data_IF_275955322347
#
_entry.id   IF_275955322347
#
_cell.length_a   1.000
_cell.length_b   1.000
_cell.length_c   1.000
_cell.angle_alpha   90.00
_cell.angle_beta   90.00
_cell.angle_gamma   90.00
#
_symmetry.space_group_name_H-M   'P 1'
#
loop_
_entity.id
_entity.type
_entity.pdbx_description
1 polymer ?
#
# COMPACT_ATOMS: atom_id res chain seq x y z
N UNK A 1 17.13 67.81 29.10
CA UNK A 1 16.21 67.65 27.38
C UNK A 1 15.19 66.75 27.52
N UNK A 2 14.05 67.76 27.92
CA UNK A 2 12.79 68.49 26.88
C UNK A 2 12.54 67.36 25.40
N UNK A 3 11.24 67.45 25.76
CA UNK A 3 10.42 66.71 24.35
C UNK A 3 10.29 67.15 23.07
N UNK A 4 8.94 67.63 22.49
CA UNK A 4 8.13 66.01 21.99
C UNK A 4 8.57 66.63 20.35
N UNK A 5 7.30 65.27 19.36
CA UNK A 5 6.22 65.41 19.01
C UNK A 5 5.97 64.44 18.14
N UNK A 6 4.34 63.96 18.31
CA UNK A 6 3.21 63.43 17.25
C UNK A 6 2.83 65.05 16.47
N UNK A 7 1.59 64.45 15.75
CA UNK A 7 0.90 63.54 15.21
C UNK A 7 0.59 63.59 13.85
N UNK A 8 -0.38 63.13 13.10
CA UNK A 8 -1.77 62.90 12.28
C UNK A 8 -1.16 62.46 10.82
N UNK A 9 -2.68 61.61 10.46
CA UNK A 9 -3.88 61.76 9.80
C UNK A 9 -4.08 62.30 8.73
N UNK A 10 -5.32 61.52 8.45
CA UNK A 10 -6.28 61.79 6.91
C UNK A 10 -6.02 61.43 5.84
N UNK A 11 -7.27 60.75 5.05
CA UNK A 11 -8.40 60.49 5.51
C UNK A 11 -9.16 59.88 4.01
N UNK A 12 -10.30 59.37 3.89
CA UNK A 12 -11.15 59.57 2.83
C UNK A 12 -10.96 59.34 1.44
N UNK A 13 -11.91 58.87 0.52
CA UNK A 13 -13.23 58.06 0.55
C UNK A 13 -13.68 57.73 -1.21
N UNK A 14 -14.70 56.86 -1.61
CA UNK A 14 -15.76 57.18 -2.34
C UNK A 14 -15.27 56.42 -3.70
N UNK A 15 -15.88 56.09 -4.75
CA UNK A 15 -17.66 55.56 -4.31
C UNK A 15 -18.10 55.01 -5.90
N UNK A 16 -18.91 53.97 -5.76
CA UNK A 16 -20.18 53.13 -7.09
C UNK A 16 -18.93 52.63 -8.04
N UNK A 17 -20.24 51.60 -8.72
CA UNK A 17 -21.11 51.34 -9.02
C UNK A 17 -21.83 50.05 -8.99
N UNK A 18 -22.88 49.70 -9.18
CA UNK A 18 -23.93 48.69 -9.55
C UNK A 18 -24.54 48.34 -10.54
N UNK A 19 -25.07 46.84 -10.71
CA UNK A 19 -25.85 46.53 -11.52
C UNK A 19 -26.92 45.83 -11.65
N UNK A 20 -27.96 44.96 -11.02
CA UNK A 20 -28.77 44.27 -11.51
C UNK A 20 -29.64 43.63 -12.54
N UNK A 21 -30.02 42.75 -12.25
CA UNK A 21 -31.22 42.31 -13.59
C UNK A 21 -30.98 41.38 -14.89
N UNK A 22 -31.57 40.08 -15.01
CA UNK A 22 -32.72 39.58 -15.42
C UNK A 22 -32.94 38.02 -15.56
N UNK A 23 -33.72 37.58 -15.63
CA UNK A 23 -33.83 36.09 -16.06
C UNK A 23 -34.12 35.86 -17.48
N UNK A 24 -33.96 35.19 -18.17
CA UNK A 24 -34.95 34.44 -19.26
C UNK A 24 -34.43 32.89 -19.94
N UNK A 25 -35.43 32.30 -19.20
CA UNK A 25 -35.23 30.52 -19.78
C UNK A 25 -35.89 31.18 -21.84
N UNK A 26 -35.33 30.49 -22.65
CA UNK A 26 -36.04 29.63 -23.55
C UNK A 26 -35.09 28.91 -24.43
N UNK A 27 -35.43 27.47 -24.35
CA UNK A 27 -35.10 26.51 -25.09
C UNK A 27 -34.21 26.33 -26.69
N UNK A 28 -34.01 24.89 -26.58
CA UNK A 28 -34.05 24.21 -27.57
C UNK A 28 -33.05 24.24 -28.76
N UNK A 29 -31.87 23.63 -29.00
CA UNK A 29 -30.96 23.17 -30.07
C UNK A 29 -29.70 22.58 -29.17
N UNK A 30 -29.76 21.33 -30.08
CA UNK A 30 -28.21 20.10 -29.98
C UNK A 30 -28.50 19.18 -29.34
N UNK A 31 -29.37 18.66 -28.61
CA UNK A 31 -29.98 16.82 -28.24
C UNK A 31 -29.20 15.65 -29.57
N UNK A 32 -28.07 16.48 -30.31
CA UNK A 32 -27.64 14.80 -30.62
C UNK A 32 -26.25 14.78 -30.75
N UNK A 33 -25.26 14.77 -29.47
CA UNK A 33 -23.73 13.92 -29.11
C UNK A 33 -24.35 13.60 -27.90
N UNK A 34 -25.09 12.91 -27.30
CA UNK A 34 -24.71 11.63 -26.24
C UNK A 34 -25.34 10.42 -27.17
N UNK A 35 -25.20 9.93 -26.50
CA UNK A 35 -25.28 8.00 -26.58
C UNK A 35 -24.83 7.34 -27.97
N UNK A 36 -23.74 7.20 -28.58
CA UNK A 36 -23.10 6.50 -28.93
C UNK A 36 -22.57 5.66 -27.63
N UNK A 37 -23.27 5.10 -26.87
CA UNK A 37 -22.88 4.19 -25.83
C UNK A 37 -22.43 2.89 -26.58
N UNK A 38 -21.10 2.58 -26.29
CA UNK A 38 -20.45 1.03 -26.60
C UNK A 38 -21.19 0.23 -26.04
N UNK A 39 -21.73 -0.27 -26.65
CA UNK A 39 -21.99 -2.19 -26.18
C UNK A 39 -21.13 -2.82 -25.77
N UNK A 40 -20.41 -2.79 -25.07
CA UNK A 40 -19.33 -4.26 -24.74
C UNK A 40 -19.37 -5.37 -25.21
N UNK A 41 -19.39 -5.55 -26.42
CA UNK A 41 -19.45 -7.20 -27.13
C UNK A 41 -18.53 -8.10 -26.16
N UNK A 42 -18.98 -8.59 -24.76
CA UNK A 42 -18.65 -9.93 -24.34
C UNK A 42 -19.74 -10.58 -23.99
N UNK A 43 -20.73 -11.45 -25.34
CA UNK A 43 -20.87 -12.41 -25.06
C UNK A 43 -19.99 -13.70 -25.28
N UNK A 44 -18.62 -13.62 -24.89
CA UNK A 44 -17.78 -15.17 -24.94
C UNK A 44 -18.13 -15.62 -23.36
N UNK A 45 -18.13 -16.86 -23.59
CA UNK A 45 -18.11 -17.85 -22.38
C UNK A 45 -16.64 -17.36 -21.66
N UNK A 46 -16.87 -16.67 -20.10
CA UNK A 46 -15.71 -16.51 -19.20
C UNK A 46 -15.37 -18.00 -18.97
N UNK A 47 -13.89 -18.01 -19.20
CA UNK A 47 -13.37 -19.69 -18.07
C UNK A 47 -14.30 -19.43 -16.95
N UNK A 48 -14.65 -20.48 -16.50
CA UNK A 48 -14.80 -20.61 -15.18
C UNK A 48 -13.37 -20.47 -13.90
N UNK A 49 -13.69 -19.81 -12.97
CA UNK A 49 -12.62 -19.17 -12.15
C UNK A 49 -11.58 -20.19 -11.64
N UNK A 50 -10.58 -20.55 -12.13
CA UNK A 50 -9.88 -21.28 -11.58
C UNK A 50 -9.43 -21.16 -9.86
N UNK A 51 -10.47 -21.78 -9.12
CA UNK A 51 -9.67 -21.24 -7.65
C UNK A 51 -8.79 -22.37 -7.27
N UNK A 52 -7.15 -21.41 -7.22
CA UNK A 52 -6.91 -21.88 -6.07
C UNK A 52 -7.11 -21.49 -4.25
N UNK A 53 -7.52 -22.65 -4.02
CA UNK A 53 -8.04 -22.64 -2.21
C UNK A 53 -6.72 -21.74 -1.86
N UNK A 54 -7.13 -20.50 -1.38
CA UNK A 54 -5.96 -19.74 -0.16
C UNK A 54 -7.00 -19.76 0.87
N UNK A 55 -7.06 -20.20 1.91
CA UNK A 55 -7.87 -20.79 2.70
C UNK A 55 -8.40 -18.88 3.53
N UNK A 56 -9.24 -18.65 2.91
CA UNK A 56 -9.75 -17.05 3.67
C UNK A 56 -11.59 -17.43 3.29
N UNK A 57 -12.32 -18.93 2.91
CA UNK A 57 -13.76 -18.50 2.21
C UNK A 57 -14.08 -19.76 3.99
N UNK A 58 -14.22 -19.30 4.79
CA UNK A 58 -14.93 -19.95 6.00
C UNK A 58 -15.24 -19.28 6.95
N UNK A 59 -15.34 -18.29 6.92
CA UNK A 59 -15.94 -16.90 7.87
C UNK A 59 -17.40 -16.41 7.60
N UNK A 60 -18.50 -16.80 6.49
CA UNK A 60 -19.44 -16.25 6.54
C UNK A 60 -20.22 -16.86 7.67
N UNK A 61 -20.54 -15.92 9.01
CA UNK A 61 -21.45 -16.04 9.89
C UNK A 61 -20.73 -16.00 11.20
N UNK A 62 -19.90 -15.27 11.72
CA UNK A 62 -19.38 -14.93 13.04
C UNK A 62 -19.61 -13.75 13.42
N UNK A 63 -19.80 -13.01 14.88
CA UNK A 63 -19.62 -11.65 14.80
C UNK A 63 -17.99 -11.26 14.89
N UNK A 64 -17.52 -9.95 14.68
CA UNK A 64 -16.42 -9.53 13.97
C UNK A 64 -15.69 -10.04 15.02
N UNK A 65 -14.27 -10.94 14.10
CA UNK A 65 -13.13 -11.74 15.08
C UNK A 65 -12.41 -10.37 15.12
N UNK A 66 -11.38 -10.19 15.67
CA UNK A 66 -10.66 -9.52 15.80
C UNK A 66 -9.19 -9.92 14.90
N UNK A 67 -9.02 -9.19 14.15
CA UNK A 67 -7.74 -9.42 12.41
C UNK A 67 -6.26 -9.76 13.73
N UNK A 68 -6.77 -10.86 13.85
CA UNK A 68 -5.38 -11.69 14.53
C UNK A 68 -3.78 -11.82 13.35
N UNK A 69 -2.52 -11.23 13.94
CA UNK A 69 -1.80 -11.31 13.30
C UNK A 69 -1.55 -13.19 13.26
N UNK A 70 -0.59 -13.76 12.15
CA UNK A 70 -0.37 -15.57 12.64
C UNK A 70 0.10 -15.75 13.42
N UNK A 71 1.01 -14.55 14.62
CA UNK A 71 0.95 -14.74 15.84
C UNK A 71 0.03 -14.83 16.87
N UNK A 72 -1.41 -14.54 16.90
CA UNK A 72 -2.56 -14.91 17.47
C UNK A 72 -2.30 -13.96 18.54
N UNK A 73 -1.71 -12.61 18.18
CA UNK A 73 -2.05 -11.05 18.72
C UNK A 73 -3.12 -10.51 18.69
N UNK A 74 -3.93 -9.77 19.09
CA UNK A 74 -5.27 -9.18 18.79
C UNK A 74 -4.79 -7.78 18.18
N UNK A 75 -4.76 -7.50 16.85
CA UNK A 75 -4.65 -5.67 16.36
C UNK A 75 -5.87 -4.83 16.99
N UNK A 76 -5.54 -4.15 17.10
CA UNK A 76 -5.94 -2.41 17.91
C UNK A 76 -6.40 -1.96 16.42
N UNK A 77 -8.06 -2.01 16.20
CA UNK A 77 -9.08 -1.43 15.04
C UNK A 77 -8.54 -0.01 14.99
N UNK A 78 -8.43 0.96 16.23
CA UNK A 78 -8.03 2.61 16.57
C UNK A 78 -6.94 1.99 15.49
N UNK A 79 -5.36 1.49 15.30
CA UNK A 79 -4.29 2.16 14.15
C UNK A 79 -4.77 1.15 13.03
N UNK A 80 -5.96 0.85 12.49
CA UNK A 80 -6.20 0.22 10.87
C UNK A 80 -5.97 1.36 10.23
N UNK A 81 -6.65 2.99 10.13
CA UNK A 81 -6.19 4.40 9.61
C UNK A 81 -4.84 4.18 9.60
N UNK A 82 -4.44 5.09 10.46
CA UNK A 82 -3.02 5.02 10.44
C UNK A 82 -2.09 4.25 10.04
N UNK A 83 -1.86 2.49 10.46
CA UNK A 83 -0.95 1.47 9.44
C UNK A 83 -1.01 1.57 7.97
N UNK A 84 -2.90 2.03 7.11
CA UNK A 84 -2.78 2.19 6.16
C UNK A 84 -2.16 3.24 5.27
N UNK A 85 -2.58 4.68 6.06
CA UNK A 85 -1.50 5.55 5.66
C UNK A 85 -0.09 5.81 5.69
N UNK A 86 0.25 5.48 6.89
CA UNK A 86 1.90 4.86 6.68
C UNK A 86 2.79 4.14 5.83
N UNK A 87 1.80 3.34 5.22
CA UNK A 87 2.59 2.22 4.46
C UNK A 87 2.25 3.31 2.92
N UNK A 88 1.11 4.06 2.61
CA UNK A 88 1.36 4.94 1.35
C UNK A 88 1.75 5.70 1.31
N UNK A 89 2.43 6.08 2.80
CA UNK A 89 3.82 7.20 2.35
C UNK A 89 5.14 6.73 2.04
N UNK A 90 5.69 5.15 2.39
CA UNK A 90 6.73 4.25 1.97
C UNK A 90 7.22 4.60 0.48
N UNK A 91 8.22 5.49 0.20
CA UNK A 91 9.14 5.83 -1.51
C UNK A 91 8.60 3.94 -1.80
N UNK A 92 8.02 4.23 -2.92
CA UNK A 92 7.96 2.94 -3.61
C UNK A 92 9.29 2.45 -4.51
N UNK A 93 10.64 3.67 -4.47
CA UNK A 93 11.99 3.34 -5.43
C UNK A 93 12.83 2.54 -4.02
N UNK A 94 12.42 2.48 -2.64
CA UNK A 94 13.12 2.06 -1.99
C UNK A 94 12.81 0.44 -1.49
N UNK A 95 11.97 -0.19 -1.89
CA UNK A 95 12.01 -1.66 -1.95
C UNK A 95 11.00 -2.12 -2.62
N UNK A 96 11.46 -3.17 -3.74
CA UNK A 96 10.34 -4.05 -4.44
C UNK A 96 9.55 -4.87 -3.99
N UNK A 97 9.58 -4.94 -2.14
CA UNK A 97 9.00 -5.60 -1.71
C UNK A 97 7.27 -5.19 -1.20
N UNK A 98 6.43 -5.37 -1.35
CA UNK A 98 5.02 -5.15 -0.93
C UNK A 98 5.08 -4.73 0.57
N UNK A 99 5.21 -3.08 1.09
CA UNK A 99 4.45 -3.34 2.62
C UNK A 99 3.31 -4.07 3.19
N UNK A 100 3.32 -4.53 4.10
CA UNK A 100 2.41 -5.01 4.96
C UNK A 100 1.49 -3.90 5.80
N UNK A 101 0.85 -3.94 5.71
CA UNK A 101 -0.37 -2.54 6.58
C UNK A 101 -0.77 -3.39 7.74
N UNK A 102 -0.64 -4.82 7.92
CA UNK A 102 -1.21 -5.98 9.01
C UNK A 102 0.23 -5.61 9.65
N UNK A 103 1.45 -5.89 9.47
CA UNK A 103 2.63 -5.35 9.89
C UNK A 103 2.52 -4.19 10.49
N UNK A 104 2.46 -3.15 10.27
CA UNK A 104 2.54 -1.58 10.64
C UNK A 104 1.57 -1.80 11.66
N UNK A 105 0.22 -2.21 11.06
CA UNK A 105 -0.70 -2.33 12.39
C UNK A 105 -0.66 -2.90 13.87
N UNK A 106 0.48 -3.78 13.91
CA UNK A 106 0.78 -4.85 14.76
C UNK A 106 1.84 -3.74 15.35
N UNK A 107 2.80 -3.14 14.99
CA UNK A 107 3.78 -2.24 15.15
C UNK A 107 2.86 -1.04 16.44
N UNK A 108 1.89 -0.82 15.68
CA UNK A 108 1.60 0.46 16.24
C UNK A 108 1.16 -0.27 17.24
N UNK A 109 0.03 -1.19 17.73
CA UNK A 109 -0.55 -1.68 18.77
C UNK A 109 0.24 -2.50 19.92
N UNK A 110 1.63 -2.36 19.25
CA UNK A 110 3.03 -2.47 20.03
C UNK A 110 3.22 -1.42 20.87
N UNK A 111 3.41 -0.60 20.08
CA UNK A 111 4.18 0.92 20.29
C UNK A 111 3.29 1.55 21.08
N UNK A 112 1.52 1.79 21.08
CA UNK A 112 0.60 2.02 22.10
C UNK A 112 1.11 3.71 22.05
N UNK A 113 1.38 4.52 21.07
CA UNK A 113 1.46 6.05 20.85
C UNK A 113 0.40 6.87 20.85
N UNK A 114 0.47 7.97 21.63
CA UNK A 114 -0.46 8.96 21.30
C UNK A 114 -0.60 9.33 20.09
N UNK A 115 -1.78 9.36 19.45
CA UNK A 115 -2.15 9.25 17.84
C UNK A 115 -1.49 11.02 16.96
N UNK A 116 -1.14 11.67 17.88
CA UNK A 116 -0.31 12.95 17.49
C UNK A 116 1.40 12.65 17.56
N UNK A 117 1.81 11.53 17.84
CA UNK A 117 2.99 11.25 18.12
C UNK A 117 3.13 10.27 16.69
N UNK A 118 2.10 9.82 16.74
CA UNK A 118 1.97 9.48 15.37
C UNK A 118 1.65 10.04 14.29
N UNK A 119 1.20 11.00 13.95
CA UNK A 119 1.06 11.92 13.14
C UNK A 119 2.40 12.81 12.46
N UNK A 120 3.07 13.10 13.67
CA UNK A 120 4.63 13.21 13.62
C UNK A 120 5.25 12.51 12.73
N UNK A 121 5.58 11.04 13.06
CA UNK A 121 5.88 10.24 12.08
C UNK A 121 5.42 10.42 10.66
N UNK A 122 4.07 10.33 10.50
CA UNK A 122 3.42 11.01 9.01
C UNK A 122 4.12 12.04 8.33
N UNK A 123 4.24 13.52 9.58
CA UNK A 123 4.72 14.18 8.60
C UNK A 123 6.24 14.26 8.58
N UNK A 124 7.08 13.31 9.06
CA UNK A 124 8.00 12.95 9.08
C UNK A 124 8.64 12.60 7.94
N UNK A 125 7.66 10.59 6.90
CA UNK A 125 7.82 10.42 6.21
C UNK A 125 7.38 11.18 4.94
N UNK A 126 6.32 12.24 4.57
CA UNK A 126 6.18 13.05 3.95
C UNK A 126 6.94 13.77 3.59
N UNK A 127 7.44 14.46 4.22
CA UNK A 127 8.88 15.66 4.54
C UNK A 127 10.01 14.71 3.77
N UNK A 128 9.82 13.86 3.53
CA UNK A 128 11.23 12.72 2.98
C UNK A 128 11.58 13.33 1.18
N UNK A 129 12.37 13.67 1.39
CA UNK A 129 13.53 13.88 0.06
C UNK A 129 12.85 12.84 -0.99
N UNK A 130 13.60 13.15 -2.51
CA UNK A 130 13.44 12.56 -3.40
C UNK A 130 14.67 11.37 -3.36
N UNK A 131 15.86 11.70 -2.91
CA UNK A 131 17.23 11.12 -2.60
C UNK A 131 17.03 10.03 -1.81
N UNK A 132 16.24 10.41 -0.82
CA UNK A 132 15.83 9.21 0.71
C UNK A 132 16.37 7.77 0.06
N UNK A 133 15.49 7.52 -0.51
CA UNK A 133 14.72 6.30 -1.07
C UNK A 133 16.56 5.33 -1.60
N UNK A 134 17.46 6.20 -2.48
CA UNK A 134 18.50 6.30 -2.63
C UNK A 134 20.07 5.63 -2.12
N UNK A 135 19.57 6.81 -0.80
CA UNK A 135 20.52 7.25 -0.12
C UNK A 135 20.34 5.54 0.91
N UNK A 136 18.95 5.34 1.64
CA UNK A 136 18.44 3.98 2.41
C UNK A 136 19.50 2.79 1.53
N UNK A 137 18.78 2.64 0.50
CA UNK A 137 19.33 1.76 -0.40
C UNK A 137 21.29 1.55 -0.01
N UNK A 138 21.91 2.93 0.09
CA UNK A 138 23.31 2.33 -0.13
C UNK A 138 23.49 2.65 1.67
N UNK A 139 23.21 2.44 2.78
CA UNK A 139 23.95 2.65 3.81
C UNK A 139 23.21 1.71 4.83
N UNK A 140 21.58 1.34 4.44
CA UNK A 140 21.55 0.46 5.35
C UNK A 140 21.82 -1.21 5.20
N UNK A 141 22.35 -1.27 6.38
CA UNK A 141 23.08 -2.67 6.04
C UNK A 141 21.78 -3.94 5.81
N UNK A 142 22.78 -5.13 4.89
CA UNK A 142 21.80 -6.05 5.00
C UNK A 142 22.28 -7.29 6.18
N UNK A 143 20.96 -8.35 6.29
CA UNK A 143 21.45 -9.30 7.64
C UNK A 143 22.26 -10.00 7.27
N UNK A 144 23.58 -10.32 7.93
CA UNK A 144 24.68 -11.38 7.59
C UNK A 144 23.84 -12.64 7.51
N UNK A 145 23.73 -13.29 6.06
CA UNK A 145 22.22 -14.33 5.55
C UNK A 145 23.83 -15.40 6.82
N UNK A 146 22.89 -16.12 6.99
CA UNK A 146 23.73 -17.76 8.16
C UNK A 146 23.98 -18.60 7.27
N UNK A 147 24.04 -17.92 5.96
CA UNK A 147 24.53 -19.76 5.17
C UNK A 147 25.16 -18.79 4.06
N UNK A 148 26.76 -18.53 3.97
CA UNK A 148 27.95 -18.32 3.07
C UNK A 148 28.83 -17.65 3.15
N UNK A 149 29.14 -16.84 4.99
CA UNK A 149 30.34 -15.95 4.99
C UNK A 149 30.90 -16.76 5.54
N UNK A 150 31.40 -18.46 5.45
CA UNK A 150 32.62 -18.46 5.40
C UNK A 150 33.67 -17.67 5.39
N UNK A 151 34.72 -16.94 5.92
CA UNK A 151 35.79 -16.43 5.45
C UNK A 151 36.81 -17.61 4.70
N UNK A 152 36.35 -18.17 3.14
CA UNK A 152 37.07 -19.22 2.46
C UNK A 152 38.25 -19.01 2.42
N UNK A 153 39.33 -19.79 3.26
CA UNK A 153 40.91 -19.47 3.52
C UNK A 153 41.61 -20.08 2.65
N UNK A 154 41.07 -19.95 1.35
CA UNK A 154 41.82 -20.63 -0.22
C UNK A 154 42.31 -19.89 -0.32
N UNK A 155 43.58 -19.35 -0.10
CA UNK A 155 44.74 -19.21 -0.84
C UNK A 155 44.82 -19.08 -2.77
N UNK A 156 43.76 -18.61 -3.51
CA UNK A 156 43.88 -18.47 -4.63
C UNK A 156 43.33 -16.88 -4.52
N UNK A 157 44.60 -16.51 -5.63
CA UNK A 157 44.15 -15.18 -6.52
C UNK A 157 43.25 -14.86 -6.99
N UNK A 158 41.91 -14.57 -6.50
CA UNK A 158 40.87 -14.34 -7.27
C UNK A 158 40.71 -12.64 -7.03
N UNK A 159 41.41 -11.74 -8.19
CA UNK A 159 41.21 -10.53 -8.74
C UNK A 159 40.31 -9.73 -7.92
N UNK A 160 40.62 -8.92 -7.46
CA UNK A 160 39.45 -7.95 -6.37
C UNK A 160 38.48 -7.70 -7.63
N UNK A 161 36.84 -8.33 -6.54
CA UNK A 161 36.03 -7.55 -7.12
C UNK A 161 36.24 -5.61 -7.27
N UNK A 162 36.12 -5.57 -8.28
CA UNK A 162 35.71 -4.36 -8.49
C UNK A 162 34.83 -3.66 -7.31
N UNK A 163 35.44 -1.87 -6.10
CA UNK A 163 34.20 -1.98 -5.49
C UNK A 163 33.25 -1.34 -6.19
N UNK A 164 33.09 -0.86 -7.28
CA UNK A 164 32.16 -0.44 -7.91
C UNK A 164 30.77 -1.89 -8.01
N UNK A 165 31.44 -2.47 -8.36
CA UNK A 165 30.44 -3.79 -8.55
C UNK A 165 30.12 -4.67 -7.56
N UNK A 166 30.94 -4.57 -6.23
CA UNK A 166 30.52 -5.03 -4.82
C UNK A 166 28.95 -3.94 -4.62
N UNK A 167 29.27 -2.49 -4.65
CA UNK A 167 28.51 -1.83 -4.49
C UNK A 167 27.25 -1.71 -4.98
N UNK A 168 27.04 -2.04 -6.67
CA UNK A 168 26.24 -2.48 -7.36
C UNK A 168 24.95 -3.47 -6.98
N UNK A 169 25.83 -4.61 -6.25
CA UNK A 169 25.10 -6.33 -5.84
C UNK A 169 24.55 -5.99 -4.82
N UNK A 170 24.97 -5.19 -3.94
CA UNK A 170 24.76 -4.89 -2.55
C UNK A 170 23.54 -3.77 -2.82
N UNK A 171 23.55 -2.68 -3.55
CA UNK A 171 21.93 -2.12 -4.08
C UNK A 171 20.67 -3.38 -4.31
N UNK A 172 21.43 -4.15 -5.23
CA UNK A 172 20.22 -5.11 -5.85
C UNK A 172 19.70 -6.12 -4.49
N UNK A 173 20.63 -6.32 -3.75
CA UNK A 173 20.79 -7.01 -2.99
C UNK A 173 19.19 -6.68 -1.72
N UNK A 174 19.53 -5.28 -1.87
CA UNK A 174 18.72 -4.50 -0.71
C UNK A 174 17.38 -4.14 -1.09
N UNK A 175 17.21 -3.94 -2.21
CA UNK A 175 15.63 -3.68 -2.62
C UNK A 175 14.71 -4.60 -2.35
N UNK A 176 15.14 -6.21 -2.52
CA UNK A 176 14.51 -7.78 -2.25
C UNK A 176 14.25 -7.95 -0.80
N UNK A 177 16.00 -7.40 -0.19
CA UNK A 177 15.92 -8.47 1.20
C UNK A 177 15.68 -7.53 2.66
N UNK A 178 15.10 -6.39 2.47
CA UNK A 178 14.92 -5.44 3.47
C UNK A 178 13.46 -4.87 3.29
N UNK A 179 12.74 -5.13 4.11
CA UNK A 179 11.33 -4.66 4.80
C UNK A 179 11.11 -3.58 4.79
N UNK A 180 10.65 -2.56 3.71
CA UNK A 180 10.19 -1.01 3.73
C UNK A 180 9.53 -0.88 5.27
N UNK A 181 9.01 -1.66 5.76
CA UNK A 181 8.42 -0.89 7.42
C UNK A 181 9.22 -0.64 8.09
N UNK A 182 10.44 -0.79 7.57
CA UNK A 182 11.92 -0.33 8.68
C UNK A 182 11.50 1.15 9.06
N UNK A 183 11.41 1.50 7.75
CA UNK A 183 11.49 3.22 7.02
C UNK A 183 10.31 3.63 8.47
N UNK A 184 9.48 2.71 8.78
CA UNK A 184 8.25 3.41 9.03
C UNK A 184 8.63 3.57 10.87
N UNK A 185 9.46 2.11 11.24
CA UNK A 185 9.55 1.78 12.52
C UNK A 185 10.75 3.08 13.03
N UNK A 186 11.52 3.35 12.02
CA UNK A 186 12.49 4.50 12.60
C UNK A 186 11.70 5.97 12.07
N UNK A 187 11.06 6.15 11.61
CA UNK A 187 10.28 7.30 11.50
C UNK A 187 9.37 7.42 13.31
N UNK A 188 8.36 6.55 13.31
CA UNK A 188 8.04 6.20 15.11
C UNK A 188 8.98 6.51 16.26
N UNK A 189 10.42 6.25 15.75
CA UNK A 189 11.32 5.91 17.16
C UNK A 189 11.65 7.78 16.82
N UNK A 190 12.35 8.32 15.91
CA UNK A 190 12.64 9.05 15.80
C UNK A 190 11.62 10.43 16.59
N UNK A 191 10.29 10.22 16.54
CA UNK A 191 9.13 11.18 16.57
C UNK A 191 9.14 10.81 18.36
N UNK A 192 9.18 9.47 19.21
CA UNK A 192 9.16 9.53 20.63
C UNK A 192 9.98 10.02 21.09
N UNK A 193 11.78 9.69 20.51
CA UNK A 193 12.89 10.12 20.55
C UNK A 193 12.71 11.80 20.56
N UNK A 194 11.75 12.39 19.97
CA UNK A 194 11.48 13.42 20.25
C UNK A 194 10.54 14.61 21.22
N UNK A 195 9.40 14.02 21.24
CA UNK A 195 8.41 14.17 21.84
C UNK A 195 8.85 13.65 23.44
N UNK A 196 9.40 12.48 23.99
CA UNK A 196 9.36 12.09 25.20
C UNK A 196 10.82 11.98 25.83
N UNK A 197 11.33 12.37 26.80
CA UNK A 197 12.82 12.40 27.27
C UNK A 197 13.01 10.85 27.88
N UNK A 198 12.48 10.25 28.75
CA UNK A 198 13.07 8.62 28.36
C UNK A 198 13.48 7.89 26.99
N UNK A 199 14.32 8.47 26.53
CA UNK A 199 14.92 7.34 25.26
C UNK A 199 15.03 5.92 25.79
N UNK A 200 14.31 4.83 25.15
CA UNK A 200 14.62 3.60 25.02
C UNK A 200 15.86 3.16 24.26
N UNK A 201 16.76 2.08 24.25
CA UNK A 201 17.86 1.73 23.31
C UNK A 201 17.01 1.48 21.99
N UNK A 202 18.28 1.60 21.26
CA UNK A 202 17.57 0.96 19.82
C UNK A 202 17.14 -0.60 20.06
N UNK A 203 17.63 -1.02 21.07
CA UNK A 203 17.35 -2.95 20.59
C UNK A 203 15.75 -2.74 21.49
N UNK A 204 15.62 -1.91 22.11
CA UNK A 204 14.09 -2.13 22.80
C UNK A 204 13.02 -1.95 21.47
N UNK A 205 12.93 -1.18 20.65
CA UNK A 205 12.57 -0.59 19.65
C UNK A 205 12.46 -1.99 18.71
N UNK A 206 13.57 -2.53 18.27
CA UNK A 206 13.76 -3.24 17.48
C UNK A 206 13.20 -4.91 17.85
N UNK A 207 13.49 -5.16 19.35
CA UNK A 207 12.73 -6.13 19.60
C UNK A 207 11.32 -5.80 19.96
N UNK A 208 11.00 -5.30 20.78
CA UNK A 208 9.24 -4.85 21.46
C UNK A 208 8.33 -4.77 19.86
N UNK A 209 8.86 -3.49 18.84
CA UNK A 209 7.80 -2.92 18.13
C UNK A 209 8.23 -3.80 17.02
N UNK A 210 9.43 -3.86 16.60
CA UNK A 210 10.08 -4.93 15.16
C UNK A 210 9.49 -6.56 15.38
N UNK A 211 9.42 -7.03 16.51
CA UNK A 211 9.42 -8.30 16.66
C UNK A 211 10.69 -9.06 16.15
N UNK A 212 12.06 -8.34 16.60
CA UNK A 212 13.73 -8.93 16.11
C UNK A 212 13.41 -9.08 14.04
N UNK A 213 12.32 -8.49 13.43
CA UNK A 213 12.36 -9.00 12.13
C UNK A 213 13.71 -7.91 11.45
N UNK A 214 14.29 -6.56 12.37
CA UNK A 214 15.19 -5.92 11.75
C UNK A 214 16.09 -6.08 13.01
N UNK A 215 17.12 -5.70 12.57
CA UNK A 215 18.67 -5.11 13.23
C UNK A 215 19.14 -4.00 13.74
N UNK A 216 19.34 -3.55 14.89
CA UNK A 216 19.68 -2.22 15.62
C UNK A 216 20.43 -1.50 14.72
N UNK A 217 21.41 -2.39 13.56
CA UNK A 217 22.32 -1.48 12.60
C UNK A 217 21.36 -1.03 11.55
N UNK A 218 20.28 -1.66 11.34
CA UNK A 218 19.24 -1.12 10.33
C UNK A 218 18.45 0.04 10.81
N UNK A 219 18.38 0.12 12.06
CA UNK A 219 17.28 0.78 12.69
C UNK A 219 18.17 2.07 12.68
N UNK A 220 19.09 2.09 13.19
CA UNK A 220 20.20 3.31 13.38
C UNK A 220 20.09 3.74 11.74
N UNK A 221 20.54 2.93 10.99
CA UNK A 221 21.12 3.43 9.92
C UNK A 221 20.13 3.97 9.22
N UNK A 222 18.53 3.67 9.58
CA UNK A 222 17.80 4.11 8.94
C UNK A 222 17.43 5.36 9.41
N UNK A 223 17.31 5.22 10.55
CA UNK A 223 16.70 6.88 11.64
C UNK A 223 17.74 7.86 10.87
N UNK A 224 19.23 7.39 10.64
CA UNK A 224 20.49 8.79 10.30
C UNK A 224 19.88 9.67 8.72
N UNK A 225 19.80 7.92 7.97
CA UNK A 225 18.89 8.81 6.23
C UNK A 225 18.03 9.80 6.60
N UNK A 226 16.79 9.30 7.46
CA UNK A 226 15.88 9.87 7.06
C UNK A 226 16.46 11.23 7.71
N UNK A 227 16.80 11.32 9.09
CA UNK A 227 17.58 12.81 9.66
C UNK A 227 18.32 13.61 8.38
N UNK A 228 19.20 12.88 7.56
CA UNK A 228 19.42 13.51 7.03
C UNK A 228 18.47 14.32 5.68
N UNK A 229 17.56 13.25 5.31
CA UNK A 229 16.83 13.53 4.42
C UNK A 229 16.39 14.91 5.07
N UNK A 230 15.67 15.09 6.17
CA UNK A 230 15.29 16.34 6.56
C UNK A 230 15.91 17.30 6.85
N UNK A 231 17.11 17.14 6.78
CA UNK A 231 18.25 18.09 7.37
C UNK A 231 18.54 18.40 8.61
N UNK A 232 18.15 17.47 9.78
CA UNK A 232 18.07 17.51 10.78
C UNK A 232 17.26 18.60 11.56
N UNK A 233 15.79 18.85 11.16
CA UNK A 233 14.87 19.79 11.07
C UNK A 233 13.57 19.28 11.64
N UNK A 234 13.11 18.63 12.28
CA UNK A 234 12.05 17.90 12.92
C UNK A 234 11.17 19.18 13.41
N UNK A 235 11.38 20.14 14.23
CA UNK A 235 10.81 20.95 15.31
C UNK A 235 9.60 21.78 13.87
N UNK A 236 10.10 22.08 12.64
CA UNK A 236 8.57 22.65 11.75
C UNK A 236 7.54 21.59 12.01
N UNK A 237 7.91 20.52 11.87
CA UNK A 237 6.72 19.38 11.31
C UNK A 237 5.85 19.33 12.43
N UNK A 238 6.84 19.52 13.67
CA UNK A 238 5.83 19.36 15.07
C UNK A 238 4.41 20.83 15.17
N UNK A 239 4.61 21.55 14.27
CA UNK A 239 3.05 22.77 13.91
C UNK A 239 1.79 22.04 14.10
N UNK A 240 0.95 22.59 15.04
CA UNK A 240 -0.39 21.87 15.57
C UNK A 240 -1.11 21.82 14.06
N UNK A 241 -1.17 22.07 12.99
CA UNK A 241 -1.66 22.71 12.07
C UNK A 241 -1.93 21.01 11.13
N UNK A 242 0.13 21.08 10.77
CA UNK A 242 0.29 20.06 10.16
C UNK A 242 -0.07 18.38 10.99
N UNK A 243 -0.16 18.68 12.56
CA UNK A 243 -0.48 17.48 13.06
C UNK A 243 -1.86 16.97 12.68
N UNK A 244 -2.93 17.82 13.24
CA UNK A 244 -3.79 17.54 12.79
C UNK A 244 -4.61 17.27 11.57
N UNK A 245 -3.89 18.02 10.09
CA UNK A 245 -3.89 17.29 9.08
C UNK A 245 -3.36 16.02 8.56
N UNK A 246 -2.67 15.33 9.49
CA UNK A 246 -2.09 14.08 9.51
C UNK A 246 -3.04 13.12 9.94
N UNK A 247 -3.64 13.68 11.54
CA UNK A 247 -4.40 12.65 11.83
C UNK A 247 -5.99 12.74 11.06
N UNK A 248 -6.54 13.38 10.00
CA UNK A 248 -7.29 13.54 9.25
C UNK A 248 -7.02 12.63 8.50
N UNK A 249 -6.36 12.72 7.39
CA UNK A 249 -5.40 11.83 6.82
C UNK A 249 -5.76 10.29 7.21
N UNK A 250 -4.91 9.79 8.47
CA UNK A 250 -5.02 9.06 9.10
C UNK A 250 -6.30 8.41 9.13
N UNK A 251 -7.55 9.12 9.55
CA UNK A 251 -8.77 8.84 9.34
C UNK A 251 -9.32 8.39 8.15
N UNK A 252 -9.07 9.09 7.06
CA UNK A 252 -9.78 8.80 5.83
C UNK A 252 -9.45 7.53 5.06
N UNK A 253 -7.98 7.84 5.12
CA UNK A 253 -7.54 6.40 4.89
C UNK A 253 -8.13 4.92 5.51
N UNK A 254 -8.79 5.01 6.82
CA UNK A 254 -9.44 3.86 7.15
C UNK A 254 -10.68 3.70 6.54
N UNK A 255 -11.27 5.00 6.29
CA UNK A 255 -12.72 4.83 5.42
C UNK A 255 -12.90 4.42 4.25
N UNK A 256 -11.95 4.95 3.41
CA UNK A 256 -11.38 4.48 1.79
C UNK A 256 -11.03 2.95 1.55
N UNK A 257 -10.72 2.39 2.98
CA UNK A 257 -11.04 0.56 2.73
C UNK A 257 -11.94 0.05 3.33
N UNK A 258 -13.05 0.41 3.71
CA UNK A 258 -14.14 0.33 4.46
C UNK A 258 -15.28 0.49 3.22
N UNK A 259 -14.65 1.60 2.35
CA UNK A 259 -15.85 2.04 1.32
C UNK A 259 -15.56 0.65 0.48
N UNK A 260 -14.32 0.33 -0.30
CA UNK A 260 -13.75 -0.86 -1.18
C UNK A 260 -13.92 -2.24 -1.10
N UNK A 261 -14.08 -2.38 0.55
CA UNK A 261 -14.77 -3.53 1.13
C UNK A 261 -16.29 -3.95 0.75
N UNK A 262 -17.03 -2.87 0.66
CA UNK A 262 -18.51 -3.06 0.44
C UNK A 262 -18.63 -2.81 -1.04
N UNK A 263 -17.96 -2.32 -1.78
CA UNK A 263 -18.08 -2.43 -3.52
C UNK A 263 -17.51 -3.67 -3.98
N UNK A 264 -17.25 -4.57 -3.12
CA UNK A 264 -16.43 -5.77 -3.55
C UNK A 264 -17.74 -6.97 -3.31
N UNK A 265 -18.57 -6.73 -2.97
CA UNK A 265 -20.15 -7.26 -2.67
C UNK A 265 -20.70 -7.05 -3.81
N UNK A 266 -21.11 -8.16 -4.20
CA UNK A 266 -22.06 -7.72 -5.23
C UNK A 266 -23.51 -7.35 -4.98
N UNK A 267 -24.03 -6.83 -5.57
CA UNK A 267 -25.51 -6.11 -5.53
C UNK A 267 -26.56 -7.14 -5.47
N UNK A 268 -26.90 -7.28 -3.76
CA UNK A 268 -28.11 -8.61 -3.32
C UNK A 268 -28.79 -8.09 -4.26
N UNK A 269 -29.35 -8.98 -5.19
CA UNK A 269 -30.37 -9.03 -5.57
C UNK A 269 -31.63 -8.96 -5.17
N UNK A 270 -32.09 -7.83 -4.90
CA UNK A 270 -33.53 -7.68 -4.13
C UNK A 270 -34.27 -8.88 -5.21
N UNK A 271 -34.69 -9.71 -4.55
CA UNK A 271 -36.17 -10.58 -4.93
C UNK A 271 -37.07 -9.46 -4.69
N UNK A 272 -37.32 -8.76 -5.46
CA UNK A 272 -38.91 -8.32 -5.38
C UNK A 272 -39.70 -9.63 -5.71
N UNK A 273 -40.39 -10.16 -4.89
CA UNK A 273 -41.64 -11.12 -4.75
C UNK A 273 -42.73 -10.38 -5.30
N UNK A 274 -43.03 -10.13 -6.31
CA UNK A 274 -44.43 -10.00 -6.38
C UNK A 274 -45.23 -11.32 -7.31
N UNK A 275 -45.98 -11.86 -7.21
CA UNK A 275 -46.58 -13.02 -7.64
C UNK A 275 -47.43 -12.48 -8.84
N UNK A 276 -47.75 -12.93 -9.83
CA UNK A 276 -48.83 -12.98 -10.63
C UNK A 276 -48.38 -12.02 -12.11
N UNK A 277 -48.31 -13.03 -13.06
CA UNK A 277 -48.69 -13.10 -14.70
C UNK A 277 -48.29 -14.74 -15.31
N UNK A 278 -49.19 -15.59 -15.17
CA UNK A 278 -49.28 -16.74 -15.84
C UNK A 278 -49.84 -16.32 -17.87
N UNK A 279 -48.43 -16.79 -18.04
CA UNK A 279 -48.31 -16.44 -19.73
C UNK A 279 -48.33 -18.05 -19.83
N UNK A 280 -49.19 -18.83 -21.43
CA UNK A 280 -49.66 -19.99 -21.34
C UNK A 280 -48.60 -20.24 -23.22
N UNK A 281 -47.88 -21.02 -23.53
CA UNK A 281 -47.15 -21.96 -24.72
C UNK A 281 -45.93 -21.79 -25.07
N UNK A 282 -45.11 -22.17 -25.37
CA UNK A 282 -45.19 -23.59 -26.21
C UNK A 282 -44.48 -24.86 -26.42
N UNK A 283 -45.33 -26.23 -26.18
CA UNK A 283 -44.46 -27.02 -27.65
C UNK A 283 -43.17 -27.90 -27.33
N UNK A 284 -43.09 -29.06 -26.38
CA UNK A 284 -42.28 -30.09 -26.70
C UNK A 284 -42.48 -30.48 -28.29
N UNK A 285 -40.94 -30.32 -28.85
CA UNK A 285 -40.72 -31.62 -30.02
C UNK A 285 -39.49 -32.51 -29.52
N UNK A 286 -39.13 -33.74 -28.81
CA UNK A 286 -39.23 -34.67 -29.79
C UNK A 286 -38.32 -34.39 -31.14
N UNK A 287 -36.93 -35.40 -30.97
CA UNK A 287 -36.30 -36.26 -31.01
C UNK A 287 -36.91 -36.72 -32.80
N UNK A 288 -35.66 -36.40 -33.60
CA UNK A 288 -35.19 -37.48 -34.71
C UNK A 288 -33.81 -37.79 -34.97
N UNK A 289 -33.65 -39.20 -34.89
CA UNK A 289 -32.52 -39.71 -35.21
C UNK A 289 -32.67 -39.85 -36.79
N UNK A 290 -31.52 -39.80 -37.96
CA UNK A 290 -30.74 -41.06 -38.08
C UNK A 290 -29.54 -42.08 -38.06
N UNK A 291 -29.65 -43.15 -38.09
CA UNK A 291 -28.37 -44.40 -37.98
C UNK A 291 -27.41 -44.03 -39.64
N UNK A 292 -26.36 -44.03 -38.91
CA UNK A 292 -25.28 -45.17 -39.29
C UNK A 292 -25.03 -45.74 -40.12
N UNK A 293 -23.37 -45.35 -40.70
CA UNK A 293 -22.99 -46.73 -41.16
C UNK A 293 -21.40 -46.01 -40.89
N UNK A 294 -20.75 -47.03 -39.76
CA UNK A 294 -19.99 -48.51 -40.18
C UNK A 294 -18.68 -48.35 -40.87
N UNK A 295 -17.66 -48.28 -39.96
CA UNK A 295 -16.43 -49.36 -39.91
C UNK A 295 -15.47 -48.83 -39.74
N UNK A 296 -15.37 -49.62 -38.30
CA UNK A 296 -14.35 -50.22 -37.63
C UNK A 296 -12.51 -49.54 -37.79
N UNK A 297 -11.89 -50.07 -36.60
CA UNK A 297 -11.09 -49.43 -35.88
C UNK A 297 -9.49 -49.56 -36.40
N UNK A 298 -8.67 -49.12 -35.68
CA UNK A 298 -7.47 -49.64 -35.77
C UNK A 298 -6.10 -48.73 -35.23
N UNK A 299 -6.06 -49.33 -33.78
CA UNK A 299 -4.70 -48.80 -33.08
C UNK A 299 -3.07 -49.49 -33.79
N UNK A 300 -2.04 -49.21 -32.70
CA UNK A 300 -0.95 -48.89 -33.38
C UNK A 300 0.33 -50.08 -33.82
N UNK A 301 1.42 -49.57 -34.69
CA UNK A 301 2.64 -49.44 -33.21
C UNK A 301 3.62 -48.35 -33.84
N UNK A 302 4.41 -47.59 -32.42
CA UNK A 302 5.66 -47.89 -32.39
C UNK A 302 7.21 -48.44 -33.07
N UNK A 303 7.60 -47.63 -33.03
CA UNK A 303 9.03 -47.47 -33.60
C UNK A 303 9.68 -46.39 -33.23
N UNK A 304 11.12 -46.60 -32.04
CA UNK A 304 12.37 -47.17 -31.81
C UNK A 304 13.90 -46.71 -32.51
N UNK A 305 14.46 -46.30 -31.72
CA UNK A 305 16.15 -46.58 -31.89
C UNK A 305 16.66 -45.10 -32.09
N UNK A 306 17.66 -44.39 -31.96
CA UNK A 306 19.06 -44.89 -31.83
C UNK A 306 19.94 -44.77 -32.97
N UNK A 307 20.99 -44.44 -33.02
CA UNK A 307 22.19 -44.21 -32.22
C UNK A 307 23.07 -42.88 -32.07
N UNK A 308 23.86 -42.99 -31.35
CA UNK A 308 25.02 -41.95 -31.00
C UNK A 308 26.02 -42.82 -31.91
N UNK A 309 27.49 -41.68 -32.32
CA UNK A 309 28.46 -42.64 -32.03
C UNK A 309 29.52 -41.05 -31.30
N UNK A 310 30.65 -41.82 -30.44
CA UNK A 310 31.51 -40.48 -29.62
C UNK A 310 32.33 -40.27 -30.65
N UNK A 311 33.02 -39.18 -31.18
CA UNK A 311 34.98 -38.98 -30.55
C UNK A 311 35.07 -37.23 -30.02
#
# INVERSE_FOLDING_TARGET
>A
MQRPNKPQAIALASHHSAKLHDDNDDDDQASSFKYLTYRPLSNLPTPPPTYKETTAAAAAGSPPTPTTLEDGEPLQARFLGPAIHLVNLIPSSASLATASVTLVQGMLSRADLPLETVALAVCVLDSLDSKFARAWRLCCPLLPSAVGAVPSLSKRHTLSTSLLYQAQQQQMLHIDSVKPELIILAALVIAVKFTQDPQQPTQFYCLDWGKAVWSHRQLNATERCIMESLNYRIMPLCDEDYLADAMVDMQLAAQQRDAELREQTPPVSVSSSDDDAFVPGHSRSKTAVPSVMALGPRLPPNLVASPVPDM
#
